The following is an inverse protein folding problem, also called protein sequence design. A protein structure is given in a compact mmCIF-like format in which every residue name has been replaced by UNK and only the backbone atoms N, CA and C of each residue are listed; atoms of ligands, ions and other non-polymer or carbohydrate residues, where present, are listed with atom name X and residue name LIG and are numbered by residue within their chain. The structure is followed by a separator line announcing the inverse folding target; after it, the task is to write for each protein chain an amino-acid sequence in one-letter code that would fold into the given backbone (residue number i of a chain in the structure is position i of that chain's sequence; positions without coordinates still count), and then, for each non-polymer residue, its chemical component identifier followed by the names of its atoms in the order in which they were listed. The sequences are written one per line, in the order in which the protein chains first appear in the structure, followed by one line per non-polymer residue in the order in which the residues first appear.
data_IF_764472691069
#
_entry.id   IF_764472691069
#
_cell.length_a   1.000
_cell.length_b   1.000
_cell.length_c   1.000
_cell.angle_alpha   90.00
_cell.angle_beta   90.00
_cell.angle_gamma   90.00
#
_symmetry.space_group_name_H-M   'P 1'
#
loop_
_entity.id
_entity.type
_entity.pdbx_description
1 polymer ?
#
# COMPACT_ATOMS: atom_id res chain seq x y z
N UNK A 1 6.96 -18.27 0.85
CA UNK A 1 6.24 -17.03 0.83
C UNK A 1 6.19 -15.80 -0.55
N UNK A 2 7.60 -16.19 -1.26
CA UNK A 2 7.70 -15.73 -2.92
C UNK A 2 6.78 -15.98 -3.67
N UNK A 3 6.41 -16.71 -4.06
CA UNK A 3 5.37 -17.57 -4.90
C UNK A 3 4.02 -16.89 -4.52
N UNK A 4 3.39 -16.91 -3.04
CA UNK A 4 2.50 -16.61 -2.85
C UNK A 4 2.51 -14.91 -3.07
N UNK A 5 3.50 -14.18 -3.16
CA UNK A 5 3.60 -12.60 -3.54
C UNK A 5 3.70 -12.33 -4.67
N UNK A 6 4.01 -13.45 -5.94
CA UNK A 6 4.38 -13.02 -7.13
C UNK A 6 2.67 -13.56 -7.79
N UNK A 7 2.22 -14.71 -6.99
CA UNK A 7 0.47 -14.81 -7.75
C UNK A 7 0.05 -13.47 -7.30
N UNK A 8 -0.08 -13.18 -5.98
CA UNK A 8 -0.89 -11.78 -5.28
C UNK A 8 -0.55 -10.83 -6.64
N UNK A 9 0.65 -10.24 -6.93
CA UNK A 9 0.93 -9.08 -7.28
C UNK A 9 0.55 -9.09 -9.25
N UNK A 10 0.66 -10.53 -9.41
CA UNK A 10 0.08 -10.62 -10.83
C UNK A 10 -1.79 -11.06 -10.85
N UNK A 11 -2.31 -12.29 -10.34
CA UNK A 11 -3.51 -11.93 -10.17
C UNK A 11 -4.50 -10.66 -9.86
N UNK A 12 -3.90 -9.79 -9.07
CA UNK A 12 -4.73 -9.06 -7.86
C UNK A 12 -4.32 -7.86 -9.10
N UNK A 13 -3.36 -7.22 -9.81
CA UNK A 13 -3.66 -5.86 -11.08
C UNK A 13 -4.18 -6.63 -12.85
N UNK A 14 -4.21 -7.90 -12.59
CA UNK A 14 -5.03 -8.29 -13.85
C UNK A 14 -6.31 -8.64 -13.78
N UNK A 15 -6.99 -8.74 -12.46
CA UNK A 15 -8.60 -8.58 -11.96
C UNK A 15 -8.94 -7.34 -12.17
N UNK A 16 -8.24 -6.23 -11.67
CA UNK A 16 -7.78 -4.77 -11.38
C UNK A 16 -8.09 -4.21 -12.98
N UNK A 17 -6.99 -4.42 -13.60
CA UNK A 17 -7.26 -4.35 -15.17
C UNK A 17 -8.48 -4.84 -15.97
N UNK A 18 -9.14 -6.02 -15.76
CA UNK A 18 -9.83 -6.57 -16.35
C UNK A 18 -11.50 -6.00 -15.49
N UNK A 19 -11.76 -5.12 -14.15
CA UNK A 19 -12.35 -4.64 -14.00
C UNK A 19 -12.43 -3.48 -14.45
N UNK A 20 -11.50 -2.10 -14.35
CA UNK A 20 -10.86 -1.06 -15.22
C UNK A 20 -11.86 -1.12 -16.81
N UNK A 21 -11.57 -2.24 -17.68
CA UNK A 21 -11.77 -2.02 -18.87
C UNK A 21 -13.49 -2.36 -19.04
N UNK A 22 -13.65 -3.63 -18.10
CA UNK A 22 -15.40 -3.37 -18.22
C UNK A 22 -16.32 -2.03 -17.79
N UNK A 23 -15.46 -1.43 -16.52
CA UNK A 23 -16.21 0.07 -15.80
C UNK A 23 -16.20 0.70 -16.92
N UNK A 24 -14.88 1.03 -17.80
CA UNK A 24 -14.69 1.95 -18.60
C UNK A 24 -15.28 2.36 -20.10
N UNK A 25 -15.80 0.59 -20.16
CA UNK A 25 -16.87 0.20 -21.81
C UNK A 25 -18.42 0.38 -21.07
N UNK A 26 -18.62 0.82 -19.87
CA UNK A 26 -20.09 1.02 -19.84
C UNK A 26 -20.05 1.97 -19.16
N UNK A 27 -18.85 2.97 -17.91
CA UNK A 27 -19.37 4.58 -17.40
C UNK A 27 -18.22 5.54 -18.39
N UNK A 28 -17.41 5.10 -19.54
CA UNK A 28 -16.54 5.89 -20.19
C UNK A 28 -15.22 6.23 -19.52
N UNK A 29 -14.61 6.51 -20.14
CA UNK A 29 -12.90 6.76 -19.50
C UNK A 29 -12.84 8.03 -18.37
N UNK A 30 -13.66 8.78 -18.74
CA UNK A 30 -13.51 9.59 -17.48
C UNK A 30 -13.44 9.31 -16.28
N UNK A 31 -14.80 8.61 -15.78
CA UNK A 31 -15.57 8.27 -14.60
C UNK A 31 -14.40 7.28 -14.46
N UNK A 32 -14.07 6.62 -15.17
CA UNK A 32 -12.64 5.40 -14.64
C UNK A 32 -11.65 5.86 -14.55
N UNK A 33 -10.92 7.07 -15.46
CA UNK A 33 -9.61 7.70 -14.74
C UNK A 33 -9.79 8.53 -13.34
N UNK A 34 -11.91 8.49 -12.96
CA UNK A 34 -11.57 9.42 -11.67
C UNK A 34 -11.58 8.25 -10.70
N UNK A 35 -12.49 6.84 -10.91
CA UNK A 35 -11.83 5.61 -9.66
C UNK A 35 -10.32 5.30 -9.70
N UNK A 36 -9.59 5.83 -10.80
CA UNK A 36 -7.94 5.09 -10.32
C UNK A 36 -7.35 5.86 -9.92
N UNK A 37 -7.44 7.38 -9.90
CA UNK A 37 -7.05 8.45 -9.03
C UNK A 37 -7.30 8.07 -7.93
N UNK A 38 -8.96 8.19 -7.43
CA UNK A 38 -9.21 8.11 -5.96
C UNK A 38 -8.81 6.91 -5.57
N UNK A 39 -8.89 5.61 -6.10
CA UNK A 39 -8.50 4.27 -5.67
C UNK A 39 -6.80 4.48 -5.10
N UNK A 40 -6.01 5.09 -6.23
CA UNK A 40 -3.97 5.72 -5.88
C UNK A 40 -3.90 6.62 -4.50
N UNK A 41 -5.01 7.11 -4.80
CA UNK A 41 -5.10 8.28 -3.48
C UNK A 41 -4.82 7.81 -2.25
N UNK A 42 -5.70 7.13 -2.00
CA UNK A 42 -6.57 6.29 -0.78
C UNK A 42 -5.37 5.33 -0.55
N UNK A 43 -4.81 4.41 -1.68
CA UNK A 43 -3.60 3.67 -1.37
C UNK A 43 -2.23 4.15 -0.70
N UNK A 44 -2.06 5.52 -1.84
CA UNK A 44 -0.58 6.90 -1.24
C UNK A 44 -1.02 7.01 0.44
N UNK A 45 -2.11 7.57 0.77
CA UNK A 45 -2.63 7.71 2.06
C UNK A 45 -1.89 6.68 3.04
N UNK A 46 -2.68 5.45 2.92
CA UNK A 46 -2.55 3.66 4.06
C UNK A 46 -1.26 3.96 3.59
N UNK A 47 -0.49 3.48 2.57
CA UNK A 47 0.77 3.79 2.47
C UNK A 47 1.64 4.70 3.38
N UNK A 48 1.40 5.87 3.30
CA UNK A 48 2.15 7.12 4.25
C UNK A 48 1.66 6.67 6.10
N UNK A 49 0.31 6.30 6.41
CA UNK A 49 0.04 5.97 7.37
C UNK A 49 0.62 4.86 7.91
N UNK A 50 1.61 3.65 7.41
CA UNK A 50 2.17 2.34 7.76
C UNK A 50 3.35 2.84 7.99
N UNK A 51 3.69 3.60 7.11
CA UNK A 51 5.46 3.90 6.65
C UNK A 51 5.81 4.89 8.06
N UNK A 52 4.66 6.04 8.37
CA UNK A 52 5.21 6.79 9.55
C UNK A 52 5.06 5.77 10.94
N UNK A 53 4.18 5.04 10.97
CA UNK A 53 3.70 3.94 12.05
C UNK A 53 5.13 3.16 12.11
N UNK A 54 5.91 2.28 11.61
CA UNK A 54 6.48 1.87 11.28
C UNK A 54 7.98 2.66 11.77
N UNK A 55 8.25 3.67 11.15
CA UNK A 55 9.28 5.12 11.58
C UNK A 55 8.88 5.28 12.85
N UNK A 56 8.20 5.42 13.21
CA UNK A 56 7.64 5.45 14.98
C UNK A 56 7.96 4.44 15.84
N UNK A 57 7.78 3.44 15.47
CA UNK A 57 8.15 2.02 16.20
C UNK A 57 9.78 1.53 16.07
N UNK A 58 10.45 1.76 15.26
CA UNK A 58 12.09 2.18 15.12
C UNK A 58 12.70 2.82 15.89
N UNK A 59 12.11 3.95 16.27
CA UNK A 59 12.54 5.23 16.97
C UNK A 59 12.31 5.01 18.33
N UNK A 60 11.36 4.22 19.20
CA UNK A 60 10.76 4.21 20.30
C UNK A 60 11.86 2.27 20.71
N UNK A 61 11.88 1.83 19.53
CA UNK A 61 12.96 0.35 19.66
C UNK A 61 14.51 1.25 20.30
N UNK A 62 14.97 2.17 19.15
CA UNK A 62 15.98 2.67 19.94
C UNK A 62 16.48 3.60 20.83
N UNK A 63 15.62 4.23 21.74
CA UNK A 63 15.30 5.11 22.51
C UNK A 63 15.66 4.21 23.80
N UNK A 64 14.76 2.56 23.62
CA UNK A 64 14.71 1.91 24.44
C UNK A 64 16.17 0.82 24.89
N UNK A 65 16.71 0.79 23.54
CA UNK A 65 18.18 -0.03 23.20
C UNK A 65 19.31 0.42 23.79
N UNK A 66 19.28 1.98 23.64
CA UNK A 66 19.87 3.14 24.42
C UNK A 66 19.49 3.19 26.18
N UNK A 67 18.90 3.12 26.37
CA UNK A 67 18.83 2.70 27.91
C UNK A 67 19.43 1.85 28.75
N UNK A 68 19.50 0.29 27.86
CA UNK A 68 20.04 -0.70 28.77
C UNK A 68 21.46 -0.85 28.41
N UNK A 69 22.36 0.23 27.63
CA UNK A 69 23.85 0.30 27.41
C UNK A 69 24.11 1.42 28.77
N UNK A 70 23.68 2.19 29.30
CA UNK A 70 24.15 3.12 30.06
C UNK A 70 23.90 2.25 31.24
N UNK A 71 22.98 1.30 31.68
CA UNK A 71 22.87 1.30 33.21
C UNK A 71 23.65 -0.51 33.83
N UNK A 72 24.38 -0.99 32.84
CA UNK A 72 25.89 -2.29 32.58
C UNK A 72 26.81 -1.47 31.83
#
# INVERSE_FOLDING_TARGET
MLFKLFLAFTVIPAVELYLLIEIGSQLGALTTLGIVLGTGFLGAHLARMEGLNTLQRVRGADADHRLHHRFT
#
